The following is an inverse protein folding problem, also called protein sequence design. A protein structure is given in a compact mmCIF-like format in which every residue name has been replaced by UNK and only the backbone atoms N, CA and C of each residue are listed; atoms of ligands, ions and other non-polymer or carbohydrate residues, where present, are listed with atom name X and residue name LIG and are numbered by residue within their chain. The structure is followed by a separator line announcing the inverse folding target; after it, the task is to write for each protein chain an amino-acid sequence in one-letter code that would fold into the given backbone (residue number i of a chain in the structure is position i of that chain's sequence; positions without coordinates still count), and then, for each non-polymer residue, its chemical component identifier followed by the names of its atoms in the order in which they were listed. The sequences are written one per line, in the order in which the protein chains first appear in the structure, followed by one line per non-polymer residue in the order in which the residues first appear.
data_IF_546875516959
#
_entry.id   IF_546875516959
#
_cell.length_a   1.000
_cell.length_b   1.000
_cell.length_c   1.000
_cell.angle_alpha   90.00
_cell.angle_beta   90.00
_cell.angle_gamma   90.00
#
_symmetry.space_group_name_H-M   'P 1'
#
loop_
_entity.id
_entity.type
_entity.pdbx_description
1 polymer ?
#
# COMPACT_ATOMS: atom_id res chain seq x y z
N UNK A 1 -5.90 14.15 -8.11
CA UNK A 1 -5.12 13.90 -7.14
C UNK A 1 -5.65 11.93 -6.92
N UNK A 2 -4.56 11.07 -7.29
CA UNK A 2 -5.18 9.75 -6.67
C UNK A 2 -4.26 9.12 -5.58
N UNK A 3 -5.62 8.39 -5.47
CA UNK A 3 -4.94 7.59 -3.75
C UNK A 3 -5.32 5.96 -4.22
N UNK A 4 -4.31 5.27 -3.64
CA UNK A 4 -4.48 3.73 -3.31
C UNK A 4 -4.57 3.92 -1.69
N UNK A 5 -4.52 2.48 -1.56
CA UNK A 5 -4.55 1.85 -0.03
C UNK A 5 -3.03 0.55 -0.57
N UNK A 6 -2.86 0.73 0.67
CA UNK A 6 -1.67 -0.39 0.07
C UNK A 6 -0.97 -1.01 1.55
N UNK A 7 -0.85 -2.18 1.84
CA UNK A 7 -0.80 -3.11 3.03
C UNK A 7 0.66 -3.56 3.37
N UNK A 8 1.74 -3.53 3.85
CA UNK A 8 2.61 -4.47 4.26
C UNK A 8 3.60 -4.31 5.61
N UNK A 9 4.69 -4.86 5.72
CA UNK A 9 5.17 -4.83 6.59
C UNK A 9 5.68 -3.00 6.82
N UNK A 10 5.20 -3.09 8.45
CA UNK A 10 6.50 -1.42 8.57
C UNK A 10 7.41 -1.32 7.56
N UNK A 11 8.28 -2.45 8.07
CA UNK A 11 9.84 -2.02 7.77
C UNK A 11 9.95 -2.08 6.34
N UNK A 12 9.03 -2.93 5.38
CA UNK A 12 9.09 -2.68 4.17
C UNK A 12 8.42 -1.52 3.36
N UNK A 13 7.66 -0.57 3.82
CA UNK A 13 6.75 0.56 3.66
C UNK A 13 7.60 1.30 2.61
N UNK A 14 8.73 1.98 3.07
CA UNK A 14 9.16 3.36 2.48
C UNK A 14 10.37 2.35 1.41
N UNK A 15 10.50 1.35 1.31
CA UNK A 15 10.96 0.75 -0.26
C UNK A 15 10.29 0.24 -1.13
N UNK A 16 9.05 0.01 -0.76
CA UNK A 16 8.12 -0.11 -1.34
C UNK A 16 7.38 1.37 -2.61
N UNK A 17 7.29 2.08 -1.48
CA UNK A 17 7.03 3.56 -1.91
C UNK A 17 8.61 4.44 -3.34
N UNK A 18 9.57 4.01 -2.54
CA UNK A 18 10.61 4.37 -3.18
C UNK A 18 10.27 4.02 -4.75
N UNK A 19 10.66 2.07 -5.08
CA UNK A 19 10.28 1.89 -5.94
C UNK A 19 8.65 1.82 -6.70
N UNK A 20 8.13 2.19 -6.13
CA UNK A 20 6.13 2.63 -6.73
C UNK A 20 6.96 4.06 -7.32
N UNK A 21 7.39 4.80 -6.93
CA UNK A 21 7.41 6.19 -7.69
C UNK A 21 8.11 5.43 -8.97
N UNK A 22 9.42 4.96 -9.08
CA UNK A 22 9.98 4.91 -10.20
C UNK A 22 9.36 4.37 -12.03
N UNK A 23 7.75 3.15 -10.98
CA UNK A 23 7.25 2.71 -12.37
C UNK A 23 5.84 3.97 -12.82
N UNK A 24 5.78 4.09 -12.23
CA UNK A 24 4.13 5.34 -12.72
C UNK A 24 2.88 5.39 -12.40
N UNK A 25 2.67 5.76 -12.78
CA UNK A 25 0.56 5.88 -12.74
C UNK A 25 0.16 4.59 -13.36
N UNK A 26 0.83 4.10 -14.43
CA UNK A 26 0.09 3.02 -15.06
C UNK A 26 0.17 1.76 -14.55
N UNK A 27 1.39 1.99 -13.47
CA UNK A 27 1.39 0.55 -12.97
C UNK A 27 1.30 0.83 -11.35
N UNK A 28 -0.05 2.01 -10.81
CA UNK A 28 -0.69 2.30 -9.74
C UNK A 28 0.45 3.16 -8.39
N UNK A 29 1.64 3.35 -9.85
CA UNK A 29 2.48 3.39 -8.40
C UNK A 29 2.88 2.49 -7.22
N UNK A 30 3.59 0.98 -7.99
CA UNK A 30 3.69 -0.39 -7.58
C UNK A 30 4.46 -0.72 -8.31
N UNK A 31 5.01 -1.41 -7.87
CA UNK A 31 6.59 -2.16 -8.34
C UNK A 31 5.73 -3.27 -8.74
N UNK A 32 5.35 -3.93 -10.24
CA UNK A 32 4.70 -5.52 -10.76
C UNK A 32 5.34 -6.61 -9.53
N UNK A 33 4.78 -7.18 -8.68
CA UNK A 33 4.77 -8.70 -8.34
C UNK A 33 5.67 -8.60 -7.23
N UNK A 34 5.82 -7.17 -6.34
CA UNK A 34 6.25 -6.63 -5.64
C UNK A 34 5.97 -7.32 -4.35
N UNK A 35 6.45 -8.79 -3.79
CA UNK A 35 6.12 -9.50 -2.56
C UNK A 35 6.18 -8.97 -1.66
N UNK A 36 6.42 -7.93 -0.85
CA UNK A 36 6.28 -6.91 0.24
C UNK A 36 4.86 -6.69 0.31
N UNK A 37 3.94 -6.18 -0.89
CA UNK A 37 3.00 -5.79 -0.57
C UNK A 37 2.06 -7.17 -0.19
N UNK A 38 0.99 -7.18 0.93
CA UNK A 38 0.58 -7.87 1.02
C UNK A 38 -1.32 -7.72 0.49
N UNK A 39 -1.84 -6.83 -0.06
CA UNK A 39 -2.65 -6.31 -0.56
C UNK A 39 -2.82 -4.76 -0.87
N UNK A 40 -3.20 -4.56 -1.92
CA UNK A 40 -3.49 -3.39 -2.38
C UNK A 40 -5.06 -2.65 -3.37
N UNK A 41 -5.28 -1.88 -3.48
CA UNK A 41 -6.64 -1.22 -4.51
C UNK A 41 -5.34 -0.72 -5.42
N UNK A 42 -6.63 -0.28 -6.56
CA UNK A 42 -5.64 0.45 -7.49
C UNK A 42 -5.74 1.77 -6.84
N UNK A 43 -4.99 3.06 -8.11
CA UNK A 43 -5.24 3.88 -8.04
C UNK A 43 -6.31 4.86 -8.13
N UNK A 44 -7.76 5.42 -7.41
CA UNK A 44 -8.42 5.84 -7.53
C UNK A 44 -8.70 7.13 -7.22
N UNK A 45 -9.28 8.34 -8.58
CA UNK A 45 -9.62 9.92 -8.68
C UNK A 45 -10.86 9.95 -7.83
N UNK A 46 -11.40 11.26 -7.46
CA UNK A 46 -12.48 11.81 -7.73
C UNK A 46 -13.69 11.63 -7.63
N UNK A 47 -14.78 10.71 -7.14
CA UNK A 47 -16.01 9.51 -7.38
C UNK A 47 -15.60 8.52 -7.23
N UNK A 48 -14.59 8.16 -7.81
CA UNK A 48 -14.14 6.62 -7.66
C UNK A 48 -14.06 5.81 -6.52
N UNK A 49 -14.31 4.44 -6.96
CA UNK A 49 -14.24 3.48 -6.18
C UNK A 49 -13.05 2.55 -5.87
N UNK A 50 -12.93 1.62 -5.33
CA UNK A 50 -11.82 0.39 -5.11
C UNK A 50 -12.47 -0.45 -3.94
N UNK A 51 -12.19 -1.95 -4.00
CA UNK A 51 -12.03 -2.80 -2.57
C UNK A 51 -10.73 -3.85 -2.78
N UNK A 52 -10.44 -4.23 -1.91
CA UNK A 52 -9.25 -5.09 -1.87
C UNK A 52 -9.61 -6.03 -0.38
N UNK A 53 -9.61 -7.77 -0.57
CA UNK A 53 -9.73 -8.39 0.04
C UNK A 53 -8.72 -9.10 0.15
N UNK A 54 -8.33 -9.68 1.25
CA UNK A 54 -7.13 -10.31 1.70
C UNK A 54 -7.52 -11.06 2.46
N UNK A 55 -6.93 -12.73 2.56
CA UNK A 55 -6.49 -13.57 3.86
C UNK A 55 -6.14 -12.92 5.28
N UNK A 56 -6.67 -13.04 6.13
CA UNK A 56 -6.11 -12.48 7.81
C UNK A 56 -5.06 -13.38 8.43
N UNK A 57 -4.99 -14.44 7.76
CA UNK A 57 -3.90 -15.80 7.67
C UNK A 57 -2.40 -15.11 7.15
N UNK A 58 -2.19 -14.14 6.76
CA UNK A 58 -1.09 -13.67 5.83
C UNK A 58 -0.38 -12.00 7.26
N UNK A 59 -1.45 -12.14 8.08
CA UNK A 59 -1.30 -11.58 9.21
C UNK A 59 -0.61 -11.85 10.36
N UNK A 60 0.33 -11.49 11.19
CA UNK A 60 0.90 -12.63 12.00
C UNK A 60 0.74 -11.36 13.51
N UNK A 61 0.01 -11.76 14.74
CA UNK A 61 -0.09 -10.47 15.83
C UNK A 61 0.97 -10.23 15.97
N UNK A 62 2.06 -10.66 16.09
CA UNK A 62 3.79 -10.17 16.52
C UNK A 62 4.24 -9.40 15.70
N UNK A 63 3.83 -9.09 14.34
CA UNK A 63 4.13 -8.30 13.23
C UNK A 63 3.76 -7.11 13.26
N UNK A 64 4.49 -5.73 13.16
CA UNK A 64 3.93 -4.66 12.51
C UNK A 64 3.64 -4.12 11.19
N UNK A 65 2.73 -4.13 10.92
CA UNK A 65 2.12 -3.85 9.79
C UNK A 65 1.60 -2.26 9.26
N UNK A 66 1.80 -1.53 8.62
CA UNK A 66 1.25 -0.06 8.11
C UNK A 66 0.19 0.09 6.86
N UNK A 67 -0.53 0.33 6.93
CA UNK A 67 -1.26 1.11 5.39
C UNK A 67 -1.15 2.29 4.79
N UNK A 68 -0.67 2.71 3.39
CA UNK A 68 -0.43 4.07 3.15
C UNK A 68 -0.49 3.94 1.26
N UNK A 69 -0.56 5.40 0.90
CA UNK A 69 -0.95 5.62 -0.15
C UNK A 69 0.45 5.79 -0.74
N UNK A 70 0.54 5.09 -1.86
CA UNK A 70 1.92 5.25 -2.49
C UNK A 70 2.32 6.43 -3.78
N UNK A 71 1.57 7.06 -3.98
CA UNK A 71 0.91 8.38 -4.98
C UNK A 71 2.33 9.10 -4.39
N UNK A 72 3.09 9.65 -5.45
CA UNK A 72 4.53 10.13 -4.80
C UNK A 72 4.18 11.41 -3.45
N UNK A 73 4.63 11.53 -2.76
CA UNK A 73 4.77 12.46 -0.87
C UNK A 73 3.44 11.83 -0.29
N UNK A 74 2.31 11.53 -0.82
CA UNK A 74 1.34 11.19 0.19
C UNK A 74 1.38 10.38 0.80
N UNK A 75 2.43 9.74 1.17
CA UNK A 75 2.35 8.37 2.80
C UNK A 75 3.32 9.60 3.63
N UNK A 76 4.08 10.86 3.10
CA UNK A 76 3.88 11.51 4.44
C UNK A 76 2.92 11.55 5.64
N UNK A 77 1.53 12.12 5.04
CA UNK A 77 0.27 12.39 5.68
C UNK A 77 -0.59 10.81 5.82
N UNK A 78 -0.63 10.41 4.46
CA UNK A 78 -1.41 9.03 4.40
C UNK A 78 -0.97 7.59 4.81
N UNK A 79 -1.01 7.53 6.13
CA UNK A 79 -0.36 6.38 6.50
C UNK A 79 -1.16 6.09 8.20
N UNK A 80 -0.70 4.45 8.29
CA UNK A 80 -1.28 4.20 9.66
C UNK A 80 -1.02 2.96 10.28
N UNK A 81 -1.18 2.42 11.47
CA UNK A 81 -0.90 0.92 11.48
C UNK A 81 -2.01 0.22 11.45
N UNK A 82 -1.73 -0.59 10.67
CA UNK A 82 -2.93 -2.24 11.19
C UNK A 82 -2.18 -3.28 11.69
N UNK A 83 -3.33 -3.37 13.09
CA UNK A 83 -3.09 -4.61 13.69
C UNK A 83 -3.78 -5.84 13.86
N UNK A 84 -3.10 -6.89 13.83
CA UNK A 84 -4.16 -8.00 14.05
C UNK A 84 -4.14 -7.99 15.98
N UNK A 85 -5.24 -8.41 16.38
CA UNK A 85 -5.72 -8.43 17.79
C UNK A 85 -6.57 -9.83 17.88
#
# INVERSE_FOLDING_TARGET
MGHNWVLSKKSDTQAIVTDGMAVGIDKDYLKPDDSRIIAHTKIIGAGEKDSVTFDVSKLDPAEEYQFFCTFPGHISMMKGAVTLK
#
